data_IF_189643078893
#
_entry.id   IF_189643078893
#
_cell.length_a   1.000
_cell.length_b   1.000
_cell.length_c   1.000
_cell.angle_alpha   90.00
_cell.angle_beta   90.00
_cell.angle_gamma   90.00
#
_symmetry.space_group_name_H-M   'P 1'
#
loop_
_entity.id
_entity.type
_entity.pdbx_description
1 polymer ?
#
# COMPACT_ATOMS: atom_id res chain seq x y z
N UNK A 1 12.23 -2.59 21.74
CA UNK A 1 11.81 -3.89 21.14
C UNK A 1 13.02 -3.54 20.07
N UNK A 2 12.78 -4.44 19.40
CA UNK A 2 14.42 -5.05 18.09
C UNK A 2 14.22 -3.74 16.99
N UNK A 3 14.26 -2.77 16.23
CA UNK A 3 13.77 -2.22 15.31
C UNK A 3 14.18 -3.20 14.27
N UNK A 4 13.11 -3.47 13.43
CA UNK A 4 13.57 -4.33 12.13
C UNK A 4 14.02 -3.54 11.35
N UNK A 5 14.79 -3.92 10.66
CA UNK A 5 15.18 -3.28 9.24
C UNK A 5 14.42 -3.78 7.82
N UNK A 6 13.55 -2.63 7.43
CA UNK A 6 12.88 -2.95 5.87
C UNK A 6 13.38 -2.61 5.04
N UNK A 7 14.21 -3.57 4.13
CA UNK A 7 14.85 -3.35 2.96
C UNK A 7 14.22 -2.91 1.57
N UNK A 8 13.67 -1.82 0.85
CA UNK A 8 13.17 -1.63 -0.43
C UNK A 8 14.07 -1.85 -1.69
N UNK A 9 13.68 -2.85 -2.47
CA UNK A 9 14.48 -3.06 -3.70
C UNK A 9 14.42 -1.47 -4.70
N UNK A 10 15.51 -0.94 -4.67
CA UNK A 10 15.17 0.97 -5.30
C UNK A 10 16.18 0.28 -6.83
N UNK A 11 16.84 -0.64 -6.97
CA UNK A 11 17.26 -0.53 -8.53
C UNK A 11 16.60 -2.03 -9.41
N UNK A 12 15.34 -2.30 -8.72
CA UNK A 12 14.53 -3.14 -10.09
C UNK A 12 13.68 -2.03 -11.42
N UNK A 13 13.36 -3.07 -12.26
CA UNK A 13 12.54 -2.39 -13.02
C UNK A 13 11.11 -2.44 -13.29
N UNK A 14 10.64 -1.64 -13.60
CA UNK A 14 8.92 -1.31 -12.89
C UNK A 14 8.43 -2.63 -14.56
N UNK A 15 7.59 -3.59 -13.59
CA UNK A 15 6.92 -4.70 -13.81
C UNK A 15 5.39 -4.41 -14.26
N UNK A 16 5.19 -4.14 -15.47
CA UNK A 16 3.42 -4.27 -15.40
C UNK A 16 2.81 -5.37 -15.30
N UNK A 17 1.53 -4.94 -14.93
CA UNK A 17 0.58 -6.13 -14.21
C UNK A 17 0.96 -6.56 -12.61
N UNK A 18 2.34 -5.36 -12.24
CA UNK A 18 2.71 -5.69 -10.74
C UNK A 18 1.88 -4.81 -9.60
N UNK A 19 1.85 -4.36 -8.73
CA UNK A 19 1.79 -4.21 -7.38
C UNK A 19 2.24 -2.86 -6.97
N UNK A 20 2.80 -2.34 -7.84
CA UNK A 20 4.08 -1.01 -7.35
C UNK A 20 2.79 0.32 -7.49
N UNK A 21 2.06 0.09 -8.23
CA UNK A 21 0.81 0.90 -8.69
C UNK A 21 -0.43 0.40 -8.41
N UNK A 22 -0.57 -0.65 -7.60
CA UNK A 22 -2.44 -0.64 -7.72
C UNK A 22 -1.95 -1.58 -6.22
N UNK A 23 -3.47 -1.37 -5.53
CA UNK A 23 -3.68 -2.08 -4.52
C UNK A 23 -5.27 -2.74 -4.18
N UNK A 24 -5.38 -3.47 -3.54
CA UNK A 24 -6.97 -3.96 -3.67
C UNK A 24 -7.51 -3.17 -2.11
N UNK A 25 -8.78 -3.00 -2.00
CA UNK A 25 -9.49 -2.42 -0.87
C UNK A 25 -10.99 -3.39 -0.39
N UNK A 26 -11.04 -3.58 0.15
CA UNK A 26 -12.52 -4.24 0.38
C UNK A 26 -13.79 -3.04 0.11
N UNK A 27 -14.88 -3.26 -0.34
CA UNK A 27 -16.27 -2.59 -0.28
C UNK A 27 -16.99 -3.54 -0.08
N UNK A 28 -18.39 -2.68 -0.11
CA UNK A 28 -19.33 -3.31 0.18
C UNK A 28 -19.78 -4.03 -0.86
N UNK A 29 -19.44 -4.13 -2.55
CA UNK A 29 -19.81 -4.64 -3.38
C UNK A 29 -18.37 -5.80 -3.68
N UNK A 30 -17.46 -5.92 -2.39
CA UNK A 30 -16.57 -6.64 -2.92
C UNK A 30 -15.20 -6.42 -3.24
N UNK A 31 -14.29 -6.71 -3.33
CA UNK A 31 -13.23 -5.76 -3.67
C UNK A 31 -12.80 -5.43 -4.40
N UNK A 32 -12.26 -4.09 -4.60
CA UNK A 32 -11.86 -3.21 -5.47
C UNK A 32 -10.27 -2.91 -5.66
N UNK A 33 -10.07 -3.04 -6.90
CA UNK A 33 -8.65 -2.15 -7.17
C UNK A 33 -8.58 -1.51 -7.36
N UNK A 34 -7.62 -0.36 -7.05
CA UNK A 34 -7.19 0.76 -7.13
C UNK A 34 -5.76 1.20 -7.91
N UNK A 35 -5.95 1.73 -8.68
CA UNK A 35 -4.53 1.84 -9.84
C UNK A 35 -4.32 3.30 -9.72
N UNK A 36 -2.85 3.62 -9.20
CA UNK A 36 -2.36 4.48 -9.95
C UNK A 36 -1.73 4.64 -11.52
N UNK A 37 -2.40 5.91 -12.33
CA UNK A 37 -2.08 5.75 -13.53
C UNK A 37 -1.05 6.34 -13.76
N UNK A 38 -0.09 5.84 -14.81
CA UNK A 38 1.59 5.97 -15.48
C UNK A 38 1.60 6.70 -16.41
N UNK A 39 2.84 7.33 -16.59
CA UNK A 39 3.19 8.05 -17.45
C UNK A 39 3.88 6.53 -18.58
N UNK A 40 3.31 6.60 -20.18
CA UNK A 40 3.93 5.94 -21.39
C UNK A 40 3.07 4.46 -21.28
N UNK A 41 3.01 4.55 -22.66
CA UNK A 41 2.46 3.11 -23.41
C UNK A 41 3.76 2.11 -23.85
N UNK A 42 3.58 0.92 -23.88
CA UNK A 42 4.47 -0.03 -24.05
C UNK A 42 5.81 -0.08 -24.50
N UNK A 43 6.79 -0.85 -23.56
CA UNK A 43 7.90 -0.72 -23.65
C UNK A 43 8.77 0.04 -23.31
N UNK A 44 9.39 -0.16 -21.76
CA UNK A 44 10.51 -1.55 -21.48
C UNK A 44 10.69 -0.94 -20.07
N UNK A 45 11.95 -1.89 -19.54
CA UNK A 45 11.84 -2.28 -18.59
C UNK A 45 12.70 -0.52 -17.81
N UNK A 46 11.58 0.51 -17.70
CA UNK A 46 12.00 1.63 -16.70
C UNK A 46 12.54 1.08 -15.04
N UNK A 47 13.54 1.66 -14.43
CA UNK A 47 13.77 2.30 -13.50
C UNK A 47 12.58 2.04 -12.56
N UNK A 48 12.60 1.92 -11.77
CA UNK A 48 11.81 1.86 -10.48
C UNK A 48 11.08 3.66 -10.38
N UNK A 49 12.69 4.42 -9.91
CA UNK A 49 12.95 5.34 -9.50
C UNK A 49 12.72 6.53 -10.39
N UNK A 50 12.69 6.30 -11.76
CA UNK A 50 12.60 7.29 -12.90
C UNK A 50 10.85 7.03 -13.53
N UNK A 51 10.35 6.12 -13.03
CA UNK A 51 8.68 5.78 -13.11
C UNK A 51 7.70 7.02 -12.54
N UNK A 52 7.19 7.47 -13.87
CA UNK A 52 6.47 8.93 -14.02
C UNK A 52 4.78 8.59 -13.20
N UNK A 53 3.96 9.17 -12.60
CA UNK A 53 3.00 9.25 -12.56
C UNK A 53 2.11 10.16 -13.30
N UNK A 54 0.88 9.77 -14.27
CA UNK A 54 0.32 10.43 -14.98
C UNK A 54 -0.76 10.96 -14.52
N UNK A 55 -1.03 12.48 -14.11
CA UNK A 55 -2.32 13.39 -13.52
C UNK A 55 -3.60 13.57 -15.06
N UNK A 56 -3.53 13.26 -16.00
CA UNK A 56 -4.44 13.45 -17.31
C UNK A 56 -5.72 12.61 -16.94
N UNK A 57 -6.18 12.14 -15.60
CA UNK A 57 -7.07 11.47 -15.43
C UNK A 57 -7.07 12.15 -13.81
N UNK A 58 -8.37 12.40 -12.90
CA UNK A 58 -8.77 12.76 -11.46
C UNK A 58 -8.66 11.41 -10.80
N UNK A 59 -7.59 10.34 -10.95
CA UNK A 59 -7.58 9.58 -10.22
C UNK A 59 -7.38 9.86 -8.87
N UNK A 60 -6.42 10.83 -7.95
CA UNK A 60 -6.65 11.07 -6.72
C UNK A 60 -8.23 11.20 -6.05
N UNK A 61 -8.82 11.78 -6.32
CA UNK A 61 -10.15 11.98 -6.33
C UNK A 61 -11.40 10.78 -6.44
N UNK A 62 -10.74 10.24 -7.31
CA UNK A 62 -11.73 8.46 -7.07
C UNK A 62 -11.01 7.82 -6.28
N UNK A 63 -9.70 7.85 -5.76
CA UNK A 63 -8.86 7.01 -4.59
C UNK A 63 -9.63 7.47 -3.53
N UNK A 64 -9.69 9.11 -2.85
CA UNK A 64 -10.19 9.18 -1.94
C UNK A 64 -11.59 8.94 -2.31
N UNK A 65 -12.51 8.99 -2.78
CA UNK A 65 -13.99 8.68 -3.05
C UNK A 65 -14.41 7.45 -2.45
N UNK A 66 -12.81 6.23 -2.57
CA UNK A 66 -13.33 5.04 -3.11
C UNK A 66 -13.00 4.43 -1.45
N UNK A 67 -11.43 5.06 -0.60
CA UNK A 67 -11.61 5.18 0.55
C UNK A 67 -11.94 5.33 1.80
N UNK A 68 -12.95 6.73 1.24
CA UNK A 68 -14.13 7.23 2.46
C UNK A 68 -15.35 6.08 2.24
N UNK A 69 -15.55 5.65 0.85
CA UNK A 69 -16.70 4.66 1.40
C UNK A 69 -16.63 3.44 1.82
N UNK A 70 -15.29 3.23 1.47
CA UNK A 70 -15.23 1.82 1.81
C UNK A 70 -14.97 1.62 3.31
N UNK A 71 -14.31 2.45 3.69
CA UNK A 71 -13.63 2.53 5.36
C UNK A 71 -14.48 3.14 6.57
N UNK A 72 -14.98 4.61 5.85
CA UNK A 72 -15.83 5.58 6.43
C UNK A 72 -16.41 5.22 7.80
N UNK A 73 -16.72 3.88 8.20
CA UNK A 73 -17.34 3.25 8.75
C UNK A 73 -16.26 2.22 10.05
N UNK A 74 -15.16 1.89 9.58
CA UNK A 74 -14.47 1.00 10.39
C UNK A 74 -13.84 1.82 12.04
N UNK A 75 -13.75 1.13 12.11
CA UNK A 75 -13.30 1.22 14.08
C UNK A 75 -12.49 2.76 13.95
N UNK A 76 -11.50 2.58 13.47
CA UNK A 76 -10.55 3.17 13.31
C UNK A 76 -9.95 4.71 11.96
N UNK A 77 -10.98 4.75 11.40
CA UNK A 77 -11.04 5.28 10.38
C UNK A 77 -10.78 6.62 10.67
N UNK A 78 -11.43 7.45 11.77
CA UNK A 78 -11.78 8.92 11.46
C UNK A 78 -10.10 9.55 12.66
N UNK A 79 -9.46 8.36 13.31
CA UNK A 79 -8.31 8.49 13.70
C UNK A 79 -7.27 8.28 12.69
N UNK A 80 -6.89 7.88 11.51
CA UNK A 80 -6.08 8.08 10.42
C UNK A 80 -6.61 8.20 9.19
N UNK A 81 -7.46 8.42 9.15
CA UNK A 81 -8.12 9.04 7.22
C UNK A 81 -7.46 10.45 6.71
N UNK A 82 -7.12 11.36 7.78
CA UNK A 82 -6.50 12.64 7.19
C UNK A 82 -5.10 12.56 7.02
N UNK A 83 -4.49 11.73 7.89
CA UNK A 83 -3.09 11.49 7.06
C UNK A 83 -2.46 10.41 6.07
N UNK A 84 -3.65 9.58 5.91
CA UNK A 84 -3.42 8.82 5.21
C UNK A 84 -4.11 8.90 3.62
N UNK A 85 -5.15 9.90 3.40
CA UNK A 85 -5.94 10.01 2.27
C UNK A 85 -4.67 11.65 1.45
N UNK A 86 -3.87 12.68 2.63
CA UNK A 86 -3.23 13.71 2.66
C UNK A 86 -1.74 12.94 2.20
N UNK A 87 -1.45 11.97 2.22
CA UNK A 87 -0.44 11.30 1.66
C UNK A 87 -0.91 10.66 0.41
N UNK A 88 -1.84 9.49 0.49
CA UNK A 88 -2.70 9.14 -1.07
C UNK A 88 -3.01 9.98 -1.99
N UNK A 89 -3.97 11.47 -1.92
CA UNK A 89 -3.84 12.22 -2.43
C UNK A 89 -2.70 13.71 -3.05
N UNK A 90 -1.48 13.01 -1.94
CA UNK A 90 -0.38 13.77 -2.45
C UNK A 90 0.00 13.88 -3.71
N UNK A 91 0.47 15.35 -4.50
CA UNK A 91 1.09 14.93 -5.82
C UNK A 91 2.52 14.83 -5.96
N UNK A 92 3.00 13.74 -6.25
CA UNK A 92 4.08 13.46 -6.30
C UNK A 92 4.83 13.12 -8.15
N UNK A 93 6.33 14.06 -8.43
CA UNK A 93 5.92 13.16 -10.08
C UNK A 93 6.61 11.69 -10.26
N UNK A 94 7.15 11.00 -9.00
CA UNK A 94 7.48 10.08 -9.09
C UNK A 94 6.83 8.94 -8.42
N UNK A 95 6.95 7.54 -9.15
CA UNK A 95 5.78 6.35 -8.34
C UNK A 95 6.83 6.03 -7.07
N UNK A 96 8.43 6.04 -7.39
CA UNK A 96 9.00 5.61 -6.12
C UNK A 96 8.26 6.34 -5.13
N UNK A 97 8.98 8.35 -5.39
CA UNK A 97 8.60 8.88 -3.95
C UNK A 97 6.98 8.79 -3.91
N UNK A 98 6.40 8.29 -4.46
CA UNK A 98 4.52 8.54 -3.77
C UNK A 98 4.71 7.30 -3.54
N UNK A 99 5.47 6.09 -3.22
CA UNK A 99 4.67 4.88 -2.58
C UNK A 99 5.91 4.67 -1.17
N UNK A 100 7.23 5.43 -1.64
CA UNK A 100 8.13 6.16 -0.01
C UNK A 100 7.15 6.93 1.13
N UNK A 101 6.35 7.59 0.35
CA UNK A 101 5.28 8.52 1.07
C UNK A 101 4.66 7.81 1.80
N UNK A 102 3.61 7.02 0.70
CA UNK A 102 2.85 6.16 1.68
C UNK A 102 3.26 4.98 2.77
N UNK A 103 4.57 4.79 2.97
CA UNK A 103 5.01 3.35 3.56
C UNK A 103 5.39 4.48 5.01
N UNK A 104 6.02 5.62 4.59
CA UNK A 104 6.61 6.14 5.78
C UNK A 104 5.28 6.31 7.09
N UNK A 105 4.13 7.18 5.76
CA UNK A 105 2.99 7.53 6.78
C UNK A 105 2.25 6.66 7.80
N UNK A 106 2.01 5.25 6.91
CA UNK A 106 2.05 3.80 7.40
C UNK A 106 2.56 3.95 8.83
N UNK A 107 4.26 3.32 8.49
CA UNK A 107 4.91 3.28 9.78
C UNK A 107 4.99 4.49 10.37
N UNK A 108 4.57 5.56 10.39
CA UNK A 108 4.70 6.82 11.61
C UNK A 108 3.41 6.25 12.11
N UNK A 109 1.69 6.65 11.68
CA UNK A 109 0.34 5.87 12.37
C UNK A 109 0.78 5.26 12.98
N UNK A 110 1.65 4.07 13.15
CA UNK A 110 1.73 2.73 13.47
C UNK A 110 2.73 2.88 14.81
N UNK A 111 3.56 3.87 14.54
CA UNK A 111 4.51 4.24 15.65
C UNK A 111 5.87 2.71 15.21
N UNK A 112 5.62 2.32 14.43
CA UNK A 112 6.77 1.18 13.97
C UNK A 112 8.00 1.49 14.24
N UNK A 113 8.88 0.48 15.40
CA UNK A 113 9.95 1.24 15.14
C UNK A 113 11.21 0.14 14.29
N UNK A 114 9.82 0.63 12.62
CA UNK A 114 11.14 -0.03 11.94
C UNK A 114 11.98 0.94 10.76
N UNK A 115 13.26 0.64 10.69
CA UNK A 115 14.33 1.22 9.55
C UNK A 115 14.30 0.75 8.61
N UNK A 116 13.67 2.28 7.27
CA UNK A 116 13.17 2.05 5.97
C UNK A 116 14.77 2.04 5.52
N UNK A 117 15.39 1.59 4.91
CA UNK A 117 16.23 1.19 3.85
C UNK A 117 16.19 0.92 2.44
N UNK A 118 17.43 1.51 0.96
CA UNK A 118 16.92 1.07 0.21
C UNK A 118 18.12 -0.01 -0.39
N UNK A 119 18.20 -0.88 -1.22
CA UNK A 119 19.12 -1.29 -1.73
C UNK A 119 19.99 -0.48 -2.53
N UNK A 120 21.51 -0.49 -2.36
CA UNK A 120 22.77 -0.24 -3.26
C UNK A 120 22.46 -0.75 -4.52
N UNK A 121 22.17 -1.91 -4.85
CA UNK A 121 22.26 -2.68 -6.21
C UNK A 121 21.42 -3.48 -6.34
N UNK A 122 20.63 -3.90 -7.49
CA UNK A 122 19.83 -4.78 -7.60
C UNK A 122 20.28 -5.91 -7.28
N UNK A 123 19.04 -6.86 -6.42
CA UNK A 123 19.44 -7.78 -5.21
C UNK A 123 18.09 -8.87 -5.72
N UNK A 124 18.67 -9.67 -6.41
CA UNK A 124 17.33 -10.38 -7.30
C UNK A 124 17.23 -11.17 -6.08
N UNK A 125 15.42 -11.32 -5.37
CA UNK A 125 14.89 -11.94 -4.54
C UNK A 125 15.05 -11.85 -3.14
N UNK A 126 16.36 -11.06 -2.62
CA UNK A 126 16.38 -10.86 -1.21
C UNK A 126 16.26 -9.47 -0.61
N UNK A 127 15.84 -8.72 -1.19
CA UNK A 127 15.76 -6.77 -0.97
C UNK A 127 13.72 -6.90 -0.95
N UNK A 128 13.08 -7.78 0.15
CA UNK A 128 11.71 -6.95 0.52
C UNK A 128 10.71 -7.46 -0.62
N UNK A 129 9.74 -6.44 -0.75
CA UNK A 129 8.50 -6.42 -1.45
C UNK A 129 9.22 -6.60 -3.15
N UNK A 130 8.32 -7.54 -3.28
CA UNK A 130 8.69 -8.36 -5.52
C UNK A 130 7.68 -7.35 -5.90
N UNK A 131 7.38 -7.05 -6.72
CA UNK A 131 6.37 -6.47 -7.84
C UNK A 131 4.97 -7.69 -7.95
N UNK A 132 5.70 -8.73 -7.97
CA UNK A 132 4.30 -9.83 -7.25
C UNK A 132 4.75 -10.67 -6.16
N UNK A 133 3.97 -9.94 -4.96
CA UNK A 133 4.52 -10.91 -3.75
C UNK A 133 3.73 -12.12 -3.64
N UNK A 134 4.18 -12.70 -3.34
CA UNK A 134 3.75 -14.29 -3.07
C UNK A 134 2.75 -14.05 -2.18
N UNK A 135 1.37 -14.35 -2.03
CA UNK A 135 0.37 -14.29 -1.34
C UNK A 135 0.78 -14.81 0.10
N UNK A 136 1.26 -14.01 1.13
CA UNK A 136 1.79 -14.01 2.12
C UNK A 136 0.15 -14.80 3.38
N UNK A 137 0.14 -15.76 3.66
CA UNK A 137 -0.80 -15.56 4.47
C UNK A 137 -0.90 -14.93 6.00
N UNK A 138 -2.33 -14.43 5.79
CA UNK A 138 -2.65 -13.46 6.62
C UNK A 138 -3.54 -13.67 7.62
N UNK A 139 -3.39 -13.88 8.93
CA UNK A 139 -4.23 -14.58 9.71
C UNK A 139 -5.43 -13.31 9.68
N UNK A 140 -6.62 -14.29 9.88
CA UNK A 140 -7.88 -13.59 9.83
C UNK A 140 -8.03 -12.55 10.74
N UNK A 141 -8.70 -11.19 10.50
CA UNK A 141 -8.94 -10.25 11.58
C UNK A 141 -10.10 -9.38 11.59
N UNK A 142 -11.03 -9.08 12.38
CA UNK A 142 -12.29 -8.93 11.69
C UNK A 142 -12.10 -7.47 10.64
N UNK A 143 -13.23 -7.58 10.03
CA UNK A 143 -13.17 -6.59 8.74
C UNK A 143 -14.39 -6.00 8.45
N UNK A 144 -14.55 -5.51 8.05
CA UNK A 144 -16.12 -4.29 8.15
C UNK A 144 -16.95 -4.92 7.41
N UNK A 145 -16.61 -5.70 6.18
CA UNK A 145 -17.67 -6.66 5.35
C UNK A 145 -17.31 -7.99 5.43
N UNK A 146 -16.84 -8.06 6.18
CA UNK A 146 -16.72 -10.39 6.59
C UNK A 146 -17.90 -10.92 6.23
N UNK A 147 -19.33 -10.39 6.97
CA UNK A 147 -20.10 -10.64 7.21
C UNK A 147 -21.18 -11.00 5.98
N UNK A 148 -20.47 -10.50 4.55
CA UNK A 148 -21.03 -10.99 3.51
C UNK A 148 -20.09 -11.44 2.46
N UNK A 149 -18.86 -11.27 2.53
CA UNK A 149 -17.94 -11.58 1.44
C UNK A 149 -17.31 -12.56 2.08
N UNK A 150 -16.66 -12.79 3.50
CA UNK A 150 -15.80 -13.84 4.24
C UNK A 150 -14.91 -13.13 4.32
N UNK A 151 -13.78 -13.53 5.12
CA UNK A 151 -13.06 -12.85 5.39
C UNK A 151 -11.87 -12.36 3.98
N UNK A 152 -11.34 -11.29 3.62
CA UNK A 152 -11.00 -11.15 2.61
C UNK A 152 -9.16 -10.76 2.35
N UNK A 153 -8.40 -11.59 2.01
CA UNK A 153 -6.58 -11.98 2.00
C UNK A 153 -6.07 -11.31 1.05
N UNK A 154 -5.12 -10.68 0.85
CA UNK A 154 -4.10 -9.37 -0.03
C UNK A 154 -5.32 -8.52 0.03
N UNK A 155 -5.95 -7.37 0.34
CA UNK A 155 -6.18 -6.22 0.50
C UNK A 155 -4.58 -5.21 0.67
N UNK A 156 -4.81 -4.00 0.58
CA UNK A 156 -3.91 -2.90 1.13
C UNK A 156 -3.78 -3.10 2.92
N UNK A 157 -3.08 -2.54 3.02
CA UNK A 157 -2.54 -2.41 4.58
C UNK A 157 -3.64 -1.71 5.02
N UNK A 158 -4.29 -0.87 4.53
CA UNK A 158 -5.49 0.38 4.76
C UNK A 158 -6.83 -0.61 5.52
N UNK A 159 -7.01 -1.49 4.82
CA UNK A 159 -8.09 -3.11 5.71
C UNK A 159 -7.81 -3.07 7.08
N UNK A 160 -6.81 -3.39 7.76
CA UNK A 160 -5.87 -3.92 8.71
C UNK A 160 -6.02 -2.52 9.56
N UNK A 161 -5.40 -1.61 8.98
CA UNK A 161 -4.96 -0.27 9.61
C UNK A 161 -6.69 0.66 10.26
N UNK A 162 -7.74 0.24 9.25
CA UNK A 162 -8.51 1.02 9.67
C UNK A 162 -9.58 0.20 10.42
N UNK A 163 -9.55 -1.26 10.47
CA UNK A 163 -10.02 -2.10 11.50
C UNK A 163 -9.66 -2.58 12.66
N UNK A 164 -8.11 -2.82 12.52
CA UNK A 164 -6.97 -2.95 13.96
C UNK A 164 -6.63 -1.79 14.23
N UNK A 165 -6.44 -0.32 14.09
CA UNK A 165 -5.53 0.09 14.44
C UNK A 165 -4.74 0.40 15.23
N UNK A 166 -4.37 0.47 16.79
CA UNK A 166 -3.33 0.43 16.93
C UNK A 166 -3.09 -1.61 17.62
N UNK A 167 -3.83 -2.14 16.96
CA UNK A 167 -3.56 -3.85 17.12
C UNK A 167 -2.87 -4.57 16.28
N UNK A 168 -3.27 -3.86 15.03
CA UNK A 168 -2.08 -3.86 13.80
C UNK A 168 -0.79 -4.32 13.78
N UNK A 169 0.10 -3.60 15.05
CA UNK A 169 1.66 -4.42 15.11
C UNK A 169 1.72 -5.98 15.42
N UNK A 170 0.30 -6.10 16.62
CA UNK A 170 0.36 -7.32 17.00
C UNK A 170 0.12 -8.42 15.85
N UNK A 171 -0.33 -8.25 14.82
CA UNK A 171 -0.62 -8.89 13.45
C UNK A 171 0.38 -9.25 12.68
N UNK A 172 1.22 -8.47 12.62
CA UNK A 172 2.69 -8.25 11.77
C UNK A 172 3.50 -9.01 12.67
N UNK A 173 3.72 -8.89 14.11
CA UNK A 173 4.24 -9.62 14.95
C UNK A 173 4.43 -11.59 15.18
N UNK A 174 3.10 -11.92 14.65
CA UNK A 174 2.65 -13.01 14.77
C UNK A 174 3.45 -13.61 13.27
N UNK A 175 4.47 -13.45 13.49
CA UNK A 175 5.06 -14.26 11.69
C UNK A 175 6.47 -13.92 11.91
#
# INVERSE_FOLDING_TARGET
MTAGQWTWEAHENYQKGGWRNRCRIATANGPLLLSVPLEGGKHQQMPIRDVRISYRTDWQRQHEQSIRSAYGRAPYFEYYADAVLAAATAHTELLWDYNWLLSTTVIELLSLDVELDTTERFCAGSAGATPFPKPVPTPPYPQLFEDRHGFLSQLSILDALFCLGPELPLLLHQR
#
